data_IF_859753199062
#
_entry.id   IF_859753199062
#
_cell.length_a   1.000
_cell.length_b   1.000
_cell.length_c   1.000
_cell.angle_alpha   90.00
_cell.angle_beta   90.00
_cell.angle_gamma   90.00
#
_symmetry.space_group_name_H-M   'P 1'
#
loop_
_entity.id
_entity.type
_entity.pdbx_description
1 polymer ?
#
# COMPACT_ATOMS: atom_id res chain seq x y z
N UNK A 1 5.45 8.82 -7.36
CA UNK A 1 5.90 9.12 -5.62
C UNK A 1 6.62 9.92 -5.35
N UNK A 2 7.38 10.32 -4.26
CA UNK A 2 8.45 11.29 -4.16
C UNK A 2 9.01 10.31 -3.04
N UNK A 3 10.94 10.40 -3.31
CA UNK A 3 11.33 9.83 -2.01
C UNK A 3 11.67 11.22 -0.95
N UNK A 4 11.84 10.52 0.42
CA UNK A 4 11.71 11.50 1.08
C UNK A 4 12.04 10.62 2.69
N UNK A 5 13.10 10.97 2.82
CA UNK A 5 13.92 10.55 3.95
C UNK A 5 14.57 9.05 3.83
N UNK A 6 15.18 9.05 2.37
CA UNK A 6 15.09 7.47 2.10
C UNK A 6 14.34 6.28 1.98
N UNK A 7 12.97 6.84 1.85
CA UNK A 7 11.29 5.99 2.06
C UNK A 7 10.55 6.69 0.64
N UNK A 8 10.16 6.10 0.17
CA UNK A 8 9.16 6.40 -1.13
C UNK A 8 7.33 6.29 -0.95
N UNK A 9 7.50 7.93 -0.59
CA UNK A 9 6.12 8.35 -0.37
C UNK A 9 5.09 9.10 -1.00
N UNK A 10 3.58 8.06 -1.26
CA UNK A 10 2.70 8.04 -2.29
C UNK A 10 1.43 8.10 -2.13
N UNK A 11 0.72 8.77 -2.86
CA UNK A 11 -1.16 8.93 -2.33
C UNK A 11 -1.35 7.13 -2.02
N UNK A 12 -2.58 7.10 -1.71
CA UNK A 12 -3.06 5.56 -1.35
C UNK A 12 -3.49 5.17 -2.70
N UNK A 13 -3.68 5.81 -3.86
CA UNK A 13 -3.66 5.20 -4.79
C UNK A 13 -2.12 4.31 -5.51
N UNK A 14 -1.21 5.52 -5.54
CA UNK A 14 0.08 4.91 -6.08
C UNK A 14 0.77 3.76 -5.35
N UNK A 15 0.50 4.12 -3.77
CA UNK A 15 0.67 2.38 -3.17
C UNK A 15 0.05 1.26 -3.10
N UNK A 16 -1.28 1.88 -3.44
CA UNK A 16 -2.35 0.45 -3.90
C UNK A 16 -1.60 -0.26 -5.24
N UNK A 17 -1.17 0.09 -6.36
CA UNK A 17 -0.75 0.49 -7.52
C UNK A 17 0.31 -0.24 -7.20
N UNK A 18 1.36 -0.51 -6.67
CA UNK A 18 2.51 -0.60 -6.07
C UNK A 18 2.81 -2.11 -5.40
N UNK A 19 1.59 -2.01 -4.18
CA UNK A 19 1.79 -3.01 -3.47
C UNK A 19 0.86 -4.36 -4.70
N UNK A 20 -0.19 -4.16 -4.90
CA UNK A 20 -0.36 -5.15 -6.09
C UNK A 20 -2.15 -5.08 -6.16
N UNK A 21 -3.02 -5.68 -6.92
CA UNK A 21 -4.55 -5.88 -6.75
C UNK A 21 -5.44 -5.96 -5.77
N UNK A 22 -4.74 -6.58 -4.63
CA UNK A 22 -5.18 -6.79 -3.90
C UNK A 22 -5.33 -6.02 -2.48
N UNK A 23 -4.33 -4.94 -2.67
CA UNK A 23 -4.59 -4.15 -1.20
C UNK A 23 -4.97 -2.46 -2.54
N UNK A 24 -5.99 -2.26 -1.55
CA UNK A 24 -7.10 -1.05 -2.28
C UNK A 24 -6.69 0.65 -1.39
N UNK A 25 -6.79 1.29 -2.54
CA UNK A 25 -6.76 2.64 -1.30
C UNK A 25 -7.43 2.34 0.10
N UNK A 26 -8.67 2.38 0.20
CA UNK A 26 -9.20 1.98 1.29
C UNK A 26 -8.66 1.53 2.39
N UNK A 27 -7.69 0.42 1.96
CA UNK A 27 -7.37 -0.19 3.52
C UNK A 27 -5.96 0.38 3.67
N UNK A 28 -5.15 1.41 3.01
CA UNK A 28 -4.08 1.48 3.16
C UNK A 28 -4.99 3.02 4.49
N UNK A 29 -5.83 3.83 4.02
CA UNK A 29 -6.63 4.54 4.76
C UNK A 29 -7.17 3.98 6.45
N UNK A 30 -7.52 2.80 6.39
CA UNK A 30 -7.56 2.34 7.59
C UNK A 30 -6.93 1.69 8.03
N UNK A 31 -5.46 1.14 7.40
CA UNK A 31 -4.12 0.54 8.33
C UNK A 31 -3.77 2.34 9.04
N UNK A 32 -4.38 3.28 8.28
CA UNK A 32 -3.47 5.17 8.89
C UNK A 32 -4.50 4.95 10.14
N UNK A 33 -5.56 4.66 10.15
CA UNK A 33 -6.84 4.67 11.35
C UNK A 33 -6.19 4.02 12.75
N UNK A 34 -6.11 2.39 12.04
CA UNK A 34 -6.16 1.49 13.18
C UNK A 34 -4.73 0.48 13.18
N UNK A 35 -4.05 0.66 12.27
CA UNK A 35 -2.57 -0.23 12.24
C UNK A 35 -1.20 0.73 12.09
N UNK A 36 -1.67 2.01 12.35
CA UNK A 36 -0.64 2.95 12.70
C UNK A 36 0.30 3.21 11.18
N UNK A 37 -0.30 3.24 10.25
CA UNK A 37 0.29 3.29 9.23
C UNK A 37 0.65 4.81 8.91
N UNK A 38 1.68 5.59 9.09
CA UNK A 38 2.10 6.98 8.83
C UNK A 38 1.39 8.06 7.94
N UNK A 39 0.83 8.71 7.93
CA UNK A 39 0.07 9.38 7.12
C UNK A 39 0.65 10.86 6.73
N UNK A 40 1.47 11.69 5.83
CA UNK A 40 1.90 13.20 5.75
C UNK A 40 1.16 13.57 4.82
N UNK A 41 1.14 15.29 4.96
CA UNK A 41 0.72 15.98 3.53
C UNK A 41 1.79 16.60 3.36
N UNK A 42 2.18 15.97 2.28
CA UNK A 42 3.31 16.65 1.58
C UNK A 42 2.96 17.32 -0.17
N UNK A 43 3.86 18.24 -0.42
CA UNK A 43 3.53 18.80 -2.12
C UNK A 43 4.37 17.92 -2.85
N UNK A 44 3.31 17.88 -4.24
CA UNK A 44 3.79 17.06 -4.98
C UNK A 44 4.76 17.95 -5.91
N UNK A 45 4.94 17.77 -6.89
CA UNK A 45 5.68 18.32 -7.85
C UNK A 45 5.36 19.46 -8.39
N UNK A 46 3.83 19.56 -8.52
CA UNK A 46 2.97 20.08 -8.95
C UNK A 46 2.60 21.46 -8.01
N UNK A 47 3.27 21.32 -6.96
CA UNK A 47 2.91 22.06 -5.71
C UNK A 47 1.98 22.35 -5.18
N UNK A 48 0.75 20.75 -5.26
CA UNK A 48 0.04 20.87 -4.79
C UNK A 48 -0.54 19.89 -3.22
N UNK A 49 -0.62 20.11 -2.23
CA UNK A 49 -0.33 19.72 -0.90
C UNK A 49 -1.51 18.13 -0.94
N UNK A 50 -0.65 17.27 -0.99
CA UNK A 50 -1.90 15.73 -0.64
C UNK A 50 -0.93 15.16 0.12
N UNK A 51 -1.96 14.32 0.99
CA UNK A 51 -1.67 13.10 1.55
C UNK A 51 -0.92 11.91 1.12
N UNK A 52 0.13 11.65 2.15
CA UNK A 52 0.97 10.61 1.24
C UNK A 52 1.12 9.62 2.72
N UNK A 53 1.98 8.46 2.36
CA UNK A 53 2.08 7.15 3.10
C UNK A 53 3.03 7.16 2.42
N UNK A 54 4.25 5.96 3.38
CA UNK A 54 5.12 5.51 3.30
C UNK A 54 5.42 4.15 2.61
N UNK A 55 6.05 3.53 1.60
CA UNK A 55 5.80 2.68 1.02
C UNK A 55 6.08 1.53 1.94
N UNK A 56 7.31 1.47 2.21
CA UNK A 56 8.22 0.36 3.11
C UNK A 56 7.34 -0.08 4.69
N UNK A 57 6.65 1.13 5.32
CA UNK A 57 5.63 0.72 6.03
C UNK A 57 4.27 -0.08 5.97
N UNK A 58 3.79 0.61 4.57
CA UNK A 58 2.51 -0.01 3.96
C UNK A 58 3.02 -1.96 3.78
N UNK A 59 3.91 -2.13 3.32
CA UNK A 59 4.62 -3.07 2.80
C UNK A 59 4.40 -4.11 4.02
N UNK A 60 5.38 -3.65 5.09
CA UNK A 60 5.53 -4.52 6.19
C UNK A 60 3.76 -4.54 6.94
N UNK A 61 3.21 -3.45 6.97
CA UNK A 61 1.49 -3.98 7.21
C UNK A 61 0.70 -5.09 6.19
N UNK A 62 0.97 -4.91 5.16
CA UNK A 62 0.69 -5.44 4.17
C UNK A 62 1.39 -7.44 4.00
N UNK A 63 2.47 -7.58 4.57
CA UNK A 63 2.83 -8.66 5.01
C UNK A 63 2.39 -9.52 6.15
N UNK A 64 2.29 -8.47 7.23
CA UNK A 64 2.08 -8.85 8.74
C UNK A 64 0.46 -9.55 8.38
N UNK A 65 -0.44 -8.43 8.07
CA UNK A 65 -1.64 -8.97 7.40
C UNK A 65 -1.80 -9.86 6.64
N UNK A 66 -1.03 -10.41 5.68
CA UNK A 66 -1.46 -11.59 4.40
C UNK A 66 -0.78 -12.88 5.46
N UNK A 67 0.46 -12.93 6.52
CA UNK A 67 0.46 -13.73 7.17
C UNK A 67 -0.20 -13.89 8.42
N UNK A 68 -1.38 -13.31 9.41
CA UNK A 68 -1.84 -13.21 10.20
C UNK A 68 -2.93 -14.13 9.71
N UNK A 69 -3.54 -14.22 8.66
CA UNK A 69 -4.64 -15.32 7.99
C UNK A 69 -6.08 -14.71 8.27
N UNK A 70 -6.29 -13.27 9.28
CA UNK A 70 -7.50 -12.68 9.58
C UNK A 70 -7.36 -11.40 8.40
N UNK A 71 -8.10 -11.81 7.57
CA UNK A 71 -8.49 -11.46 6.60
C UNK A 71 -9.50 -11.71 5.34
N UNK A 72 -9.48 -10.99 3.91
CA UNK A 72 -10.64 -11.70 2.95
C UNK A 72 -9.04 -12.58 2.39
N UNK A 73 -9.47 -13.50 2.23
CA UNK A 73 -9.20 -14.97 1.39
C UNK A 73 -8.95 -14.27 0.31
N UNK A 74 -7.46 -13.57 -0.29
CA UNK A 74 -7.28 -13.23 -1.83
C UNK A 74 -7.92 -14.34 -2.91
N UNK A 75 -8.26 -13.72 -4.13
CA UNK A 75 -7.64 -14.64 -4.71
C UNK A 75 -6.83 -15.40 -5.07
N UNK A 76 -6.03 -16.37 -4.89
CA UNK A 76 -5.24 -17.25 -5.68
C UNK A 76 -5.41 -17.20 -7.04
N UNK A 77 -5.13 -15.98 -8.15
CA UNK A 77 -5.48 -16.47 -9.63
C UNK A 77 -4.59 -17.47 -10.01
N UNK A 78 -4.98 -18.72 -9.94
CA UNK A 78 -3.95 -19.88 -10.69
C UNK A 78 -3.96 -19.83 -12.03
N UNK A 79 -3.63 -18.91 -12.36
CA UNK A 79 -2.80 -18.76 -13.37
C UNK A 79 -1.87 -19.46 -13.71
N UNK A 80 -2.08 -20.63 -13.37
CA UNK A 80 -0.99 -21.61 -14.40
C UNK A 80 -1.65 -22.46 -15.65
N UNK A 81 -1.37 -22.05 -16.33
CA UNK A 81 -0.95 -23.08 -17.90
C UNK A 81 -0.20 -23.89 -17.57
N UNK A 82 -0.31 -25.40 -17.03
CA UNK A 82 0.97 -26.69 -17.11
C UNK A 82 0.52 -26.65 -18.61
N UNK A 83 1.89 -26.57 -19.20
CA UNK A 83 1.49 -27.26 -20.68
C UNK A 83 3.38 -27.62 -20.95
N UNK A 84 3.19 -29.32 -20.15
CA UNK A 84 3.16 -30.55 -20.77
C UNK A 84 4.70 -30.77 -21.94
#
# INVERSE_FOLDING_TARGET
MIPHDGDHWGTATQIARRLGPDVTPAMLRNWATRDGLPKARMTDPHGRPQVRYPLAKATDIEATKYLSGRGRKRRLDANTPVAA
#
